data_IF_158012867354
#
_entry.id   IF_158012867354
#
_cell.length_a   1.000
_cell.length_b   1.000
_cell.length_c   1.000
_cell.angle_alpha   90.00
_cell.angle_beta   90.00
_cell.angle_gamma   90.00
#
_symmetry.space_group_name_H-M   'P 1'
#
loop_
_entity.id
_entity.type
_entity.pdbx_description
1 polymer ?
#
# COMPACT_ATOMS: atom_id res chain seq x y z
N UNK A 1 2.94 30.09 33.22
CA UNK A 1 4.00 28.74 32.17
C UNK A 1 2.76 28.55 31.22
N UNK A 2 3.22 29.53 29.93
CA UNK A 2 2.49 29.03 28.78
C UNK A 2 2.58 27.43 28.61
N UNK A 3 1.70 26.32 28.38
CA UNK A 3 1.90 25.04 28.03
C UNK A 3 1.78 24.98 26.11
N UNK A 4 2.58 25.30 25.94
CA UNK A 4 2.88 25.11 24.16
C UNK A 4 2.48 23.42 24.19
N UNK A 5 1.28 22.94 23.68
CA UNK A 5 0.93 21.93 23.32
C UNK A 5 1.39 21.39 21.78
N UNK A 6 2.12 20.33 21.57
CA UNK A 6 3.21 20.06 20.46
C UNK A 6 1.46 19.85 19.34
N UNK A 7 1.91 20.71 18.47
CA UNK A 7 1.03 20.64 17.24
C UNK A 7 0.57 19.57 16.50
N UNK A 8 1.27 18.32 17.18
CA UNK A 8 1.68 16.68 16.37
C UNK A 8 0.47 16.06 17.44
N UNK A 9 -0.56 16.85 17.88
CA UNK A 9 -1.23 15.88 18.22
C UNK A 9 -3.00 14.80 17.54
N UNK A 10 -2.11 14.45 16.08
CA UNK A 10 -3.37 13.88 15.21
C UNK A 10 -4.12 12.75 16.59
N UNK A 11 -4.89 12.42 16.90
CA UNK A 11 -5.53 11.49 17.17
C UNK A 11 -5.71 10.41 16.78
N UNK A 12 -4.95 9.08 17.47
CA UNK A 12 -4.93 7.87 16.87
C UNK A 12 -6.10 7.51 15.78
N UNK A 13 -7.51 7.57 16.16
CA UNK A 13 -8.34 7.34 14.98
C UNK A 13 -8.38 8.56 13.80
N UNK A 14 -7.60 9.41 13.84
CA UNK A 14 -7.16 10.60 13.08
C UNK A 14 -6.33 9.91 11.69
N UNK A 15 -4.91 9.42 12.73
CA UNK A 15 -3.96 8.31 11.75
C UNK A 15 -4.67 7.04 11.12
N UNK A 16 -5.13 6.28 11.86
CA UNK A 16 -6.81 5.50 10.91
C UNK A 16 -6.64 5.45 9.99
N UNK A 17 -7.74 6.22 10.55
CA UNK A 17 -8.58 6.97 9.06
C UNK A 17 -7.88 7.63 8.09
N UNK A 18 -6.25 8.29 8.11
CA UNK A 18 -5.49 8.37 6.78
C UNK A 18 -4.80 7.41 6.19
N UNK A 19 -4.17 6.61 6.85
CA UNK A 19 -3.55 5.34 6.51
C UNK A 19 -4.49 4.03 6.28
N UNK A 20 -5.57 3.82 6.55
CA UNK A 20 -6.35 2.61 6.26
C UNK A 20 -6.23 2.55 5.02
N UNK A 21 -7.46 3.54 4.44
CA UNK A 21 -7.49 3.59 3.02
C UNK A 21 -6.69 2.82 1.89
N UNK A 22 -5.32 3.27 2.08
CA UNK A 22 -4.11 2.93 1.87
C UNK A 22 -3.78 1.62 2.04
N UNK A 23 -4.09 0.65 3.21
CA UNK A 23 -3.64 -0.48 3.34
C UNK A 23 -4.50 -1.36 3.16
N UNK A 24 -6.40 -0.84 2.88
CA UNK A 24 -7.47 -1.84 2.43
C UNK A 24 -6.83 -1.86 1.13
N UNK A 25 -6.74 -1.07 0.59
CA UNK A 25 -6.43 -0.56 -1.54
C UNK A 25 -5.24 -1.65 -1.38
N UNK A 26 -4.52 -2.06 -0.66
CA UNK A 26 -3.03 -3.25 -1.25
C UNK A 26 -3.72 -4.36 -0.93
N UNK A 27 -4.29 -4.60 0.40
CA UNK A 27 -4.97 -6.32 0.54
C UNK A 27 -6.35 -6.69 -0.13
N UNK A 28 -7.16 -5.19 -0.77
CA UNK A 28 -8.22 -5.89 -1.58
C UNK A 28 -8.05 -6.24 -2.66
N UNK A 29 -6.73 -5.65 -3.37
CA UNK A 29 -6.00 -6.09 -4.40
C UNK A 29 -5.34 -7.31 -4.59
N UNK A 30 -4.72 -7.84 -3.69
CA UNK A 30 -4.51 -9.37 -3.64
C UNK A 30 -5.67 -10.19 -3.52
N UNK A 31 -6.33 -9.87 -2.80
CA UNK A 31 -7.83 -11.18 -2.31
C UNK A 31 -8.24 -10.91 -3.67
N UNK A 32 -8.93 -10.40 -4.64
CA UNK A 32 -8.83 -10.26 -5.86
C UNK A 32 -8.07 -11.15 -6.67
N UNK A 33 -7.00 -10.94 -6.79
CA UNK A 33 -6.07 -11.13 -7.71
C UNK A 33 -5.61 -12.64 -7.67
N UNK A 34 -5.38 -13.25 -6.14
CA UNK A 34 -5.22 -14.87 -6.10
C UNK A 34 -6.16 -15.75 -6.87
N UNK A 35 -7.44 -15.62 -6.45
CA UNK A 35 -8.81 -15.86 -7.01
C UNK A 35 -8.76 -16.62 -8.40
N UNK A 36 -8.27 -15.30 -9.36
CA UNK A 36 -8.41 -15.01 -10.67
C UNK A 36 -7.33 -15.13 -11.60
N UNK A 37 -5.43 -15.33 -10.78
CA UNK A 37 -4.90 -16.30 -11.72
C UNK A 37 -4.94 -17.21 -11.81
N UNK A 38 -5.33 -18.28 -11.88
CA UNK A 38 -5.68 -19.29 -12.77
C UNK A 38 -6.49 -19.36 -14.00
N UNK A 39 -7.35 -18.10 -13.95
CA UNK A 39 -7.90 -17.94 -15.27
C UNK A 39 -7.47 -17.27 -15.98
N UNK A 40 -6.85 -16.14 -15.76
CA UNK A 40 -6.01 -14.74 -16.28
C UNK A 40 -5.12 -15.23 -17.44
N UNK A 41 -4.71 -16.37 -17.49
CA UNK A 41 -4.00 -17.05 -19.21
C UNK A 41 -4.51 -17.18 -20.21
N UNK A 42 -6.33 -17.48 -19.92
CA UNK A 42 -7.38 -17.98 -20.75
C UNK A 42 -7.88 -16.67 -21.21
N UNK A 43 -8.05 -15.89 -20.45
CA UNK A 43 -8.95 -14.59 -20.94
C UNK A 43 -7.80 -13.38 -21.00
N UNK A 44 -6.38 -13.23 -20.84
CA UNK A 44 -5.48 -12.47 -21.28
C UNK A 44 -4.94 -13.10 -22.35
N UNK A 45 -4.85 -14.14 -22.65
CA UNK A 45 -4.26 -14.57 -24.03
C UNK A 45 -2.67 -14.85 -23.46
N UNK A 46 -2.13 -15.11 -22.16
CA UNK A 46 -0.91 -14.65 -21.69
C UNK A 46 -0.63 -15.71 -21.14
N UNK A 47 0.83 -15.81 -20.36
CA UNK A 47 1.30 -16.91 -20.08
C UNK A 47 1.62 -17.17 -18.52
N UNK A 48 1.85 -18.05 -17.49
CA UNK A 48 1.78 -17.97 -16.29
C UNK A 48 2.67 -17.30 -15.71
N UNK A 49 4.24 -17.28 -16.21
CA UNK A 49 5.21 -16.27 -16.36
C UNK A 49 4.90 -15.15 -15.99
N UNK A 50 4.23 -14.27 -16.91
CA UNK A 50 3.57 -13.24 -17.04
C UNK A 50 3.04 -12.51 -16.18
N UNK A 51 2.17 -13.76 -15.51
CA UNK A 51 1.22 -13.07 -14.23
C UNK A 51 1.92 -13.13 -13.00
N UNK A 52 3.05 -14.08 -13.05
CA UNK A 52 4.14 -13.92 -12.03
C UNK A 52 4.87 -12.55 -11.62
N UNK A 53 5.25 -12.43 -13.05
CA UNK A 53 6.56 -11.17 -13.28
C UNK A 53 5.39 -9.70 -12.74
N UNK A 54 3.84 -9.80 -13.30
CA UNK A 54 3.29 -8.64 -12.55
C UNK A 54 2.84 -8.50 -11.20
N UNK A 55 2.88 -9.86 -10.37
CA UNK A 55 2.79 -10.09 -9.01
C UNK A 55 4.21 -9.76 -8.41
N UNK A 56 5.36 -10.24 -9.06
CA UNK A 56 6.51 -9.60 -8.36
C UNK A 56 6.94 -8.14 -8.63
N UNK A 57 6.61 -7.56 -9.77
CA UNK A 57 6.18 -6.14 -9.73
C UNK A 57 5.47 -5.60 -9.17
N UNK A 58 4.22 -6.01 -8.60
CA UNK A 58 3.37 -5.40 -7.79
C UNK A 58 4.07 -5.40 -5.96
N UNK A 59 4.53 -6.21 -5.85
CA UNK A 59 5.15 -6.57 -4.09
C UNK A 59 6.68 -5.33 -4.49
N UNK A 60 7.33 -5.38 -5.48
CA UNK A 60 8.74 -4.30 -5.22
C UNK A 60 8.00 -3.16 -6.04
N UNK A 61 7.12 -2.95 -6.39
CA UNK A 61 6.63 -1.46 -5.75
C UNK A 61 6.10 -1.28 -4.51
N UNK A 62 5.46 -2.18 -4.13
CA UNK A 62 4.68 -1.67 -2.77
C UNK A 62 5.84 -1.76 -1.72
N UNK A 63 6.75 -2.29 -1.95
CA UNK A 63 8.18 -2.55 -1.01
C UNK A 63 8.44 -0.74 -1.05
N UNK A 64 8.82 -0.49 -2.22
CA UNK A 64 9.60 1.33 -2.53
C UNK A 64 8.83 2.01 -2.09
N UNK A 65 7.39 2.16 -2.97
CA UNK A 65 6.58 2.88 -1.79
C UNK A 65 6.89 2.99 -0.93
N UNK A 66 6.94 1.61 0.10
CA UNK A 66 6.38 2.10 1.20
C UNK A 66 7.86 2.54 2.21
N UNK A 67 9.21 2.16 1.38
CA UNK A 67 10.66 3.12 1.55
C UNK A 67 10.51 4.71 1.64
N UNK A 68 9.81 5.16 -0.02
CA UNK A 68 9.60 6.43 0.21
C UNK A 68 9.05 6.88 0.93
N UNK A 69 7.71 6.17 0.98
CA UNK A 69 6.75 6.88 1.88
C UNK A 69 7.17 7.41 3.18
N UNK A 70 7.81 5.90 3.64
CA UNK A 70 8.02 6.57 5.45
C UNK A 70 9.17 7.76 5.79
N UNK A 71 10.05 7.93 4.86
CA UNK A 71 11.43 8.98 5.20
C UNK A 71 10.30 10.44 4.81
N UNK A 72 9.55 10.54 3.45
CA UNK A 72 8.81 11.42 3.14
C UNK A 72 7.89 11.82 4.22
N UNK A 73 7.23 10.48 4.85
CA UNK A 73 6.39 11.73 6.15
C UNK A 73 6.59 11.96 6.96
N UNK A 74 8.38 11.42 7.44
CA UNK A 74 9.02 11.82 8.71
C UNK A 74 9.86 13.22 8.51
N UNK A 75 10.36 13.34 6.87
CA UNK A 75 10.23 15.02 6.14
C UNK A 75 9.29 15.77 6.52
N UNK A 76 8.62 15.64 6.11
CA UNK A 76 7.16 16.56 5.45
C UNK A 76 6.33 16.81 7.18
N UNK A 77 6.20 15.71 8.21
CA UNK A 77 5.96 16.15 9.17
C UNK A 77 5.63 14.83 10.41
N UNK A 78 6.87 15.04 10.93
CA UNK A 78 7.27 14.53 12.19
C UNK A 78 7.28 16.42 13.00
#
# INVERSE_FOLDING_TARGET
MTTTRPAWAYTLPAALLLMAPFDILASLAMDIYLPVVPAMPGILNTTPAMIQLTLSLYMVMLGVGQVIFGPLSDRIGR
#
